data_IF_074712660118
#
_entry.id   IF_074712660118
#
_cell.length_a   1.000
_cell.length_b   1.000
_cell.length_c   1.000
_cell.angle_alpha   90.00
_cell.angle_beta   90.00
_cell.angle_gamma   90.00
#
_symmetry.space_group_name_H-M   'P 1'
#
loop_
_entity.id
_entity.type
_entity.pdbx_description
1 polymer ?
#
# COMPACT_ATOMS: atom_id res chain seq x y z
N UNK A 1 65.39 -43.43 122.77
CA UNK A 1 65.46 -42.23 122.28
C UNK A 1 66.13 -41.64 121.33
N UNK A 2 67.63 -42.00 121.63
CA UNK A 2 68.53 -40.51 120.63
C UNK A 2 68.88 -40.81 119.28
N UNK A 3 69.38 -42.60 119.14
CA UNK A 3 68.74 -43.05 117.62
C UNK A 3 68.13 -43.06 116.71
N UNK A 4 66.72 -42.76 117.67
CA UNK A 4 65.19 -42.74 116.92
C UNK A 4 65.05 -40.90 116.49
N UNK A 5 65.90 -40.31 117.02
CA UNK A 5 65.76 -38.53 117.05
C UNK A 5 66.76 -38.59 115.68
N UNK A 6 67.90 -39.49 115.69
CA UNK A 6 68.90 -39.08 114.63
C UNK A 6 68.31 -39.76 113.07
N UNK A 7 67.73 -40.81 113.47
CA UNK A 7 67.01 -41.24 112.24
C UNK A 7 66.10 -40.60 111.41
N UNK A 8 64.92 -39.83 112.26
CA UNK A 8 64.27 -38.70 112.22
C UNK A 8 64.66 -37.69 111.28
N UNK A 9 66.01 -36.89 112.30
CA UNK A 9 66.26 -35.73 111.67
C UNK A 9 66.89 -36.14 110.05
N UNK A 10 67.85 -37.79 110.25
CA UNK A 10 68.13 -38.02 108.49
C UNK A 10 67.65 -37.84 107.51
N UNK A 11 65.85 -38.40 107.96
CA UNK A 11 64.89 -38.23 107.15
C UNK A 11 64.61 -37.16 106.50
N UNK A 12 64.19 -36.11 107.64
CA UNK A 12 63.93 -34.83 107.35
C UNK A 12 65.09 -34.33 106.52
N UNK A 13 66.34 -34.52 106.42
CA UNK A 13 67.18 -33.85 105.70
C UNK A 13 67.43 -34.04 104.36
N UNK A 14 66.86 -35.86 104.19
CA UNK A 14 66.77 -36.21 103.05
C UNK A 14 65.80 -35.66 102.23
N UNK A 15 64.27 -35.63 102.95
CA UNK A 15 63.33 -34.80 102.28
C UNK A 15 63.71 -33.29 101.87
N UNK A 16 64.13 -32.55 102.86
CA UNK A 16 64.36 -31.26 102.31
C UNK A 16 65.15 -31.27 100.98
N UNK A 17 66.93 -32.20 101.02
CA UNK A 17 67.31 -31.81 100.26
C UNK A 17 66.88 -32.86 98.44
N UNK A 18 66.24 -33.33 98.95
CA UNK A 18 64.87 -33.66 97.70
C UNK A 18 64.29 -32.54 97.15
N UNK A 19 63.76 -31.89 97.81
CA UNK A 19 63.00 -30.34 97.55
C UNK A 19 64.13 -29.07 97.23
N UNK A 20 65.06 -29.19 97.77
CA UNK A 20 66.00 -28.47 96.88
C UNK A 20 66.21 -28.31 95.86
N UNK A 21 66.91 -30.30 95.39
CA UNK A 21 67.15 -30.40 93.86
C UNK A 21 65.92 -29.91 93.15
N UNK A 22 64.52 -30.63 93.41
CA UNK A 22 63.46 -30.22 92.58
C UNK A 22 63.16 -28.46 92.13
N UNK A 23 63.83 -27.69 93.62
CA UNK A 23 63.99 -26.57 93.51
C UNK A 23 64.47 -26.01 92.45
N UNK A 24 66.44 -26.45 92.88
CA UNK A 24 66.97 -26.14 91.76
C UNK A 24 66.63 -26.39 90.42
N UNK A 25 66.01 -27.63 89.86
CA UNK A 25 66.03 -28.30 87.67
C UNK A 25 64.65 -26.86 88.30
N UNK A 26 63.78 -26.58 88.75
CA UNK A 26 62.65 -25.21 88.80
C UNK A 26 64.04 -24.24 88.21
N UNK A 27 64.90 -23.25 89.05
CA UNK A 27 65.55 -22.55 88.79
C UNK A 27 66.25 -22.65 87.43
N UNK A 28 67.15 -23.75 87.49
CA UNK A 28 67.55 -23.34 85.79
C UNK A 28 66.81 -23.46 84.94
N UNK A 29 65.64 -24.26 84.66
CA UNK A 29 63.99 -23.73 83.67
C UNK A 29 63.74 -22.40 83.63
N UNK A 30 63.93 -21.24 84.79
CA UNK A 30 63.42 -20.37 84.42
C UNK A 30 64.60 -19.47 84.10
N UNK A 31 65.70 -19.78 84.18
CA UNK A 31 67.39 -18.90 84.05
C UNK A 31 66.77 -19.29 82.43
N UNK A 32 66.88 -20.58 81.75
CA UNK A 32 66.98 -20.67 80.51
C UNK A 32 65.48 -19.64 80.05
N UNK A 33 64.53 -19.57 80.36
CA UNK A 33 63.01 -18.87 79.89
C UNK A 33 64.07 -17.54 79.87
N UNK A 34 64.42 -16.79 81.00
CA UNK A 34 64.89 -15.50 81.31
C UNK A 34 66.00 -15.13 80.45
N UNK A 35 67.01 -16.25 79.93
CA UNK A 35 67.97 -16.15 79.13
C UNK A 35 67.61 -15.59 77.58
N UNK A 36 66.62 -16.06 77.26
CA UNK A 36 66.00 -16.27 76.04
C UNK A 36 64.84 -14.84 75.75
N UNK A 37 64.49 -14.27 76.68
CA UNK A 37 63.44 -13.24 76.77
C UNK A 37 63.59 -12.13 75.73
N UNK A 38 64.54 -11.35 75.77
CA UNK A 38 64.67 -10.30 74.53
C UNK A 38 64.23 -10.85 72.89
N UNK A 39 64.73 -12.14 72.83
CA UNK A 39 64.41 -13.22 71.71
C UNK A 39 62.77 -13.24 71.69
N UNK A 40 62.09 -13.47 72.72
CA UNK A 40 60.94 -13.74 72.41
C UNK A 40 60.09 -12.53 72.89
N UNK A 41 60.45 -11.31 73.26
CA UNK A 41 59.94 -9.97 73.34
C UNK A 41 60.10 -9.48 71.56
N UNK A 42 61.14 -9.68 71.37
CA UNK A 42 61.52 -9.14 69.61
C UNK A 42 60.69 -9.90 68.45
N UNK A 43 60.22 -11.34 68.32
CA UNK A 43 59.35 -12.04 68.51
C UNK A 43 57.67 -11.64 68.22
N UNK A 44 57.45 -11.37 69.65
CA UNK A 44 55.94 -10.93 69.62
C UNK A 44 55.96 -9.52 69.43
N UNK A 45 56.63 -8.57 69.47
CA UNK A 45 56.48 -7.17 69.05
C UNK A 45 56.25 -7.76 67.17
N UNK A 46 57.18 -8.61 66.92
CA UNK A 46 57.34 -8.94 64.97
C UNK A 46 55.49 -9.13 64.59
N UNK A 47 55.54 -10.27 65.89
CA UNK A 47 54.25 -11.11 65.67
C UNK A 47 53.18 -9.93 65.54
N UNK A 48 52.91 -9.04 66.80
CA UNK A 48 51.82 -7.76 66.43
C UNK A 48 51.98 -6.85 64.96
N UNK A 49 53.03 -6.52 64.82
CA UNK A 49 53.34 -5.53 63.60
C UNK A 49 52.68 -6.36 62.21
N UNK A 50 52.87 -7.51 62.09
CA UNK A 50 52.31 -8.68 60.85
C UNK A 50 50.89 -9.07 61.52
N UNK A 51 50.67 -8.92 62.29
CA UNK A 51 48.72 -8.70 62.63
C UNK A 51 48.11 -7.97 62.34
N UNK A 52 48.86 -6.59 63.09
CA UNK A 52 48.09 -4.88 62.28
C UNK A 52 48.47 -5.11 60.52
N UNK A 53 49.37 -5.24 60.03
CA UNK A 53 49.48 -5.35 58.58
C UNK A 53 48.66 -6.20 58.01
N UNK A 54 48.31 -7.84 58.36
CA UNK A 54 47.88 -8.52 57.55
C UNK A 54 46.41 -8.08 58.25
N UNK A 55 45.46 -7.29 59.11
CA UNK A 55 44.19 -6.86 59.08
C UNK A 55 44.20 -5.80 58.11
N UNK A 56 45.09 -4.81 58.16
CA UNK A 56 45.30 -4.02 57.01
C UNK A 56 44.75 -4.61 55.41
N UNK A 57 45.58 -5.41 55.16
CA UNK A 57 45.43 -6.33 53.86
C UNK A 57 44.00 -6.74 53.37
N UNK A 58 43.80 -7.46 54.85
CA UNK A 58 42.38 -7.97 54.45
C UNK A 58 41.62 -6.97 54.06
N UNK A 59 41.63 -5.85 54.76
CA UNK A 59 40.54 -4.44 54.48
C UNK A 59 40.26 -4.57 53.32
N UNK A 60 41.83 -3.97 52.76
CA UNK A 60 42.34 -3.61 51.49
C UNK A 60 41.68 -4.53 50.22
N UNK A 61 41.68 -6.08 50.85
CA UNK A 61 41.25 -7.33 49.75
C UNK A 61 39.64 -6.68 49.30
N UNK A 62 38.97 -6.75 50.87
CA UNK A 62 37.78 -6.72 50.71
C UNK A 62 37.16 -5.35 49.83
N UNK A 63 37.64 -4.34 49.70
CA UNK A 63 37.40 -2.92 49.31
C UNK A 63 37.82 -3.20 47.75
N UNK A 64 39.03 -3.71 47.50
CA UNK A 64 39.17 -4.31 46.11
C UNK A 64 38.33 -5.21 45.62
N UNK A 65 37.38 -6.25 46.07
CA UNK A 65 36.63 -6.96 45.28
C UNK A 65 35.08 -6.71 45.61
N UNK A 66 34.85 -5.86 46.23
CA UNK A 66 33.62 -4.43 45.93
C UNK A 66 33.38 -3.52 44.72
N UNK A 67 34.59 -3.38 44.55
CA UNK A 67 34.92 -2.43 43.41
C UNK A 67 34.86 -3.57 42.02
N UNK A 68 35.38 -4.44 42.46
CA UNK A 68 35.60 -5.18 40.71
C UNK A 68 34.14 -6.30 40.66
N UNK A 69 33.13 -6.23 41.58
CA UNK A 69 31.90 -6.43 41.33
C UNK A 69 31.27 -5.35 40.66
N UNK A 70 31.23 -3.89 41.83
CA UNK A 70 30.58 -2.73 41.07
C UNK A 70 30.91 -2.54 39.46
N UNK A 71 32.28 -2.70 39.17
CA UNK A 71 32.79 -2.64 37.87
C UNK A 71 32.25 -3.58 36.89
N UNK A 72 32.12 -4.97 37.39
CA UNK A 72 31.60 -5.96 36.43
C UNK A 72 30.18 -5.89 35.87
N UNK A 73 29.51 -5.05 37.22
CA UNK A 73 27.65 -4.56 36.93
C UNK A 73 27.61 -3.59 35.77
N UNK A 74 28.42 -2.36 36.30
CA UNK A 74 28.42 -1.26 35.17
C UNK A 74 28.77 -1.94 33.75
N UNK A 75 29.92 -2.80 33.68
CA UNK A 75 30.05 -3.40 32.23
C UNK A 75 28.98 -4.15 31.67
N UNK A 76 28.76 -5.22 32.40
CA UNK A 76 27.02 -5.52 31.98
C UNK A 76 26.23 -4.47 31.53
N UNK A 77 25.91 -3.55 32.64
CA UNK A 77 24.56 -2.36 31.85
C UNK A 77 25.26 -1.68 30.53
N UNK A 78 26.47 -1.35 30.72
CA UNK A 78 26.68 -0.57 29.48
C UNK A 78 26.84 -1.77 28.34
N UNK A 79 27.26 -2.82 28.51
CA UNK A 79 26.75 -3.77 27.18
C UNK A 79 25.04 -3.90 26.67
N UNK A 80 24.81 -4.25 28.14
CA UNK A 80 22.78 -4.49 27.61
C UNK A 80 22.27 -2.85 26.92
N UNK A 81 22.74 -1.86 27.39
CA UNK A 81 22.08 -0.53 26.65
C UNK A 81 22.78 -0.44 25.37
N UNK A 82 23.92 -0.83 25.31
CA UNK A 82 24.82 -1.28 23.72
C UNK A 82 23.95 -1.94 22.94
N UNK A 83 23.60 -2.45 23.11
CA UNK A 83 22.87 -3.71 22.53
C UNK A 83 21.27 -3.06 22.06
N UNK A 84 20.57 -2.90 23.08
CA UNK A 84 19.23 -2.24 22.93
C UNK A 84 19.66 -1.33 21.98
N UNK A 85 20.27 0.05 22.31
CA UNK A 85 20.69 0.50 21.10
C UNK A 85 20.84 0.65 19.83
N UNK A 86 21.59 -0.14 19.58
CA UNK A 86 21.69 -0.90 18.00
C UNK A 86 20.82 -1.39 17.77
N UNK A 87 19.75 -2.35 18.20
CA UNK A 87 18.70 -2.80 17.54
C UNK A 87 17.76 -1.54 17.57
N UNK A 88 17.52 -0.63 18.73
CA UNK A 88 16.81 0.51 18.05
C UNK A 88 17.23 1.56 17.04
N UNK A 89 18.34 1.73 16.79
CA UNK A 89 19.14 2.25 15.54
C UNK A 89 18.98 2.04 14.20
N UNK A 90 18.84 0.18 14.54
CA UNK A 90 18.31 -0.47 13.39
C UNK A 90 17.16 -0.47 13.01
N UNK A 91 16.21 -0.41 14.04
CA UNK A 91 14.40 -0.23 13.38
C UNK A 91 14.15 0.59 12.86
N UNK A 92 14.60 2.09 13.77
CA UNK A 92 14.29 3.03 12.93
C UNK A 92 14.98 3.34 11.59
N UNK A 93 16.17 3.11 11.51
CA UNK A 93 16.91 2.62 9.93
C UNK A 93 15.80 2.01 8.97
N UNK A 94 15.39 0.90 9.21
CA UNK A 94 14.42 -0.08 8.20
C UNK A 94 12.73 0.43 8.11
N UNK A 95 12.03 1.51 9.21
CA UNK A 95 11.55 1.97 8.78
C UNK A 95 11.36 3.09 8.12
N UNK A 96 12.47 4.06 8.49
CA UNK A 96 12.59 4.84 7.56
C UNK A 96 13.36 4.60 6.07
N UNK A 97 13.69 3.64 5.69
CA UNK A 97 13.22 2.65 4.14
C UNK A 97 12.57 2.36 3.89
N UNK A 98 11.46 1.68 4.67
CA UNK A 98 9.79 2.00 4.61
C UNK A 98 9.80 2.83 4.23
N UNK A 99 9.65 3.98 4.55
CA UNK A 99 8.43 4.69 4.57
C UNK A 99 9.29 5.80 3.10
N UNK A 100 10.92 5.54 3.11
CA UNK A 100 10.60 6.47 1.62
C UNK A 100 10.90 5.59 0.66
N UNK A 101 10.45 4.15 0.63
CA UNK A 101 10.26 3.35 -0.63
C UNK A 101 8.49 3.93 -0.92
N UNK A 102 7.25 3.74 0.54
CA UNK A 102 6.33 4.10 0.27
C UNK A 102 6.04 5.84 -0.37
N UNK A 103 6.68 6.69 0.48
CA UNK A 103 6.92 8.39 -0.23
C UNK A 103 6.87 8.34 -1.96
N UNK A 104 8.19 7.68 -2.76
CA UNK A 104 8.46 7.05 -3.83
C UNK A 104 7.48 7.01 -4.66
N UNK A 105 6.34 5.61 -3.89
CA UNK A 105 5.33 5.26 -4.74
C UNK A 105 4.35 6.01 -4.57
N UNK A 106 3.90 6.60 -3.69
CA UNK A 106 3.15 7.97 -3.55
C UNK A 106 3.34 8.74 -4.77
N UNK A 107 3.98 9.10 -4.88
CA UNK A 107 4.46 10.10 -6.43
C UNK A 107 4.43 9.77 -7.85
N UNK A 108 4.76 8.02 -7.48
CA UNK A 108 4.35 7.43 -9.08
C UNK A 108 2.67 7.18 -9.12
N UNK A 109 1.98 7.27 -7.93
CA UNK A 109 0.59 6.84 -8.12
C UNK A 109 -0.01 7.99 -8.38
N UNK A 110 0.46 9.47 -8.01
CA UNK A 110 0.19 10.28 -8.21
C UNK A 110 0.39 10.55 -9.75
N UNK A 111 0.71 10.58 -10.22
CA UNK A 111 1.53 10.58 -11.65
C UNK A 111 0.27 9.56 -12.50
N UNK A 112 0.49 8.88 -12.22
CA UNK A 112 -0.34 7.47 -12.84
C UNK A 112 -2.30 8.14 -12.67
N UNK A 113 -2.58 8.59 -11.47
CA UNK A 113 -3.69 9.30 -11.66
C UNK A 113 -4.13 10.46 -12.32
N UNK A 114 -3.43 11.37 -12.33
CA UNK A 114 -3.56 12.61 -13.14
C UNK A 114 -3.47 11.82 -14.65
N UNK A 115 -2.48 10.89 -14.88
CA UNK A 115 -2.58 10.61 -16.37
C UNK A 115 -4.02 10.07 -16.66
N UNK A 116 -5.15 9.06 -15.62
CA UNK A 116 -6.19 7.89 -15.63
C UNK A 116 -7.33 9.70 -15.56
N UNK A 117 -7.33 10.26 -15.02
CA UNK A 117 -8.15 11.49 -15.23
C UNK A 117 -7.85 12.49 -16.31
N UNK A 118 -6.72 12.91 -16.82
CA UNK A 118 -7.07 13.19 -17.95
C UNK A 118 -7.42 12.41 -19.23
N UNK A 119 -7.34 11.13 -19.27
CA UNK A 119 -8.06 10.05 -20.27
C UNK A 119 -9.23 10.23 -20.34
N UNK A 120 -9.75 9.98 -18.96
CA UNK A 120 -11.24 10.42 -18.80
C UNK A 120 -11.94 11.24 -18.92
N UNK A 121 -11.30 12.19 -18.90
CA UNK A 121 -11.95 13.70 -19.73
C UNK A 121 -11.63 13.44 -21.09
N UNK A 122 -10.70 12.63 -21.37
CA UNK A 122 -11.10 12.73 -23.25
C UNK A 122 -11.99 11.77 -23.56
N UNK A 123 -12.31 10.90 -22.71
CA UNK A 123 -13.13 9.91 -22.75
C UNK A 123 -14.81 10.59 -22.82
N UNK A 124 -15.11 10.87 -21.88
CA UNK A 124 -16.11 12.14 -21.46
C UNK A 124 -16.40 12.93 -23.33
N UNK A 125 -15.34 13.63 -23.63
CA UNK A 125 -15.53 14.76 -24.53
C UNK A 125 -15.89 13.76 -25.65
N UNK A 126 -14.91 12.21 -26.01
CA UNK A 126 -15.76 11.50 -26.97
C UNK A 126 -17.00 11.15 -27.16
N UNK A 127 -17.27 11.13 -25.95
CA UNK A 127 -18.61 10.22 -25.79
C UNK A 127 -19.69 11.60 -26.16
N UNK A 128 -19.57 12.84 -26.11
CA UNK A 128 -20.27 13.96 -25.91
C UNK A 128 -20.10 13.84 -27.46
N UNK A 129 -19.48 13.66 -28.26
CA UNK A 129 -19.14 13.57 -30.15
C UNK A 129 -19.62 12.51 -30.48
N UNK A 130 -19.89 11.22 -29.89
CA UNK A 130 -20.39 10.18 -30.34
C UNK A 130 -22.19 10.72 -30.27
N UNK A 131 -22.46 10.89 -28.53
CA UNK A 131 -23.88 11.17 -29.12
C UNK A 131 -24.74 12.49 -29.91
N UNK A 132 -23.62 13.38 -30.17
CA UNK A 132 -24.40 14.24 -31.25
C UNK A 132 -24.36 14.06 -32.42
N UNK A 133 -23.30 13.01 -32.46
CA UNK A 133 -23.09 12.45 -34.27
C UNK A 133 -24.64 11.51 -34.08
N UNK A 134 -24.99 10.57 -32.90
CA UNK A 134 -26.20 9.61 -32.80
C UNK A 134 -27.75 10.72 -33.46
N UNK A 135 -27.69 11.65 -32.70
CA UNK A 135 -28.76 12.49 -32.91
C UNK A 135 -28.82 13.04 -33.70
N UNK A 136 -27.53 13.80 -34.68
CA UNK A 136 -27.53 13.72 -36.19
C UNK A 136 -28.19 12.59 -37.00
N UNK A 137 -27.34 11.63 -36.49
CA UNK A 137 -27.86 10.29 -37.84
C UNK A 137 -29.54 10.19 -37.35
N UNK A 138 -29.84 10.16 -36.07
CA UNK A 138 -30.88 9.90 -35.78
C UNK A 138 -32.37 10.75 -36.66
N UNK A 139 -31.38 12.26 -36.83
CA UNK A 139 -32.56 13.36 -37.24
C UNK A 139 -32.78 12.97 -38.94
N UNK A 140 -31.00 13.09 -39.39
CA UNK A 140 -31.46 12.34 -40.74
C UNK A 140 -32.32 11.28 -41.30
N UNK A 141 -31.88 10.09 -40.12
CA UNK A 141 -32.96 8.85 -40.68
C UNK A 141 -34.50 9.19 -40.91
N UNK A 142 -34.93 9.74 -39.98
CA UNK A 142 -36.01 10.48 -39.72
C UNK A 142 -36.54 11.42 -41.11
N UNK A 143 -35.90 12.24 -41.80
CA UNK A 143 -35.71 12.60 -42.77
C UNK A 143 -35.75 11.80 -43.78
N UNK A 144 -34.99 11.16 -44.09
CA UNK A 144 -35.20 10.34 -44.89
C UNK A 144 -36.35 9.32 -45.27
N UNK A 145 -36.63 8.78 -44.59
CA UNK A 145 -37.54 7.90 -44.13
C UNK A 145 -39.14 8.64 -45.02
N UNK A 146 -39.07 10.28 -44.14
CA UNK A 146 -39.99 11.19 -44.51
C UNK A 146 -40.33 11.40 -46.19
N UNK A 147 -38.91 11.25 -46.63
CA UNK A 147 -39.18 11.10 -48.54
C UNK A 147 -39.46 10.29 -49.04
N UNK A 148 -38.35 9.31 -48.17
CA UNK A 148 -39.53 7.61 -48.89
C UNK A 148 -40.61 7.99 -49.15
N UNK A 149 -41.19 7.87 -47.89
CA UNK A 149 -42.93 7.48 -47.73
C UNK A 149 -43.78 8.96 -48.84
N UNK A 150 -43.21 10.13 -49.02
CA UNK A 150 -43.46 11.21 -50.13
C UNK A 150 -43.37 10.73 -51.74
N UNK A 151 -42.14 9.80 -51.57
CA UNK A 151 -41.76 9.57 -52.91
C UNK A 151 -42.91 8.36 -53.58
N UNK A 152 -43.57 7.35 -52.37
CA UNK A 152 -43.90 6.07 -52.66
C UNK A 152 -45.85 6.47 -52.77
N UNK A 153 -45.85 7.76 -52.28
CA UNK A 153 -47.05 8.12 -51.99
C UNK A 153 -47.34 8.35 -53.59
N UNK A 154 -46.18 9.42 -54.11
CA UNK A 154 -46.38 10.29 -55.46
C UNK A 154 -46.41 8.98 -56.59
N UNK A 155 -45.77 7.73 -56.65
CA UNK A 155 -45.34 6.31 -57.07
C UNK A 155 -46.73 6.36 -57.25
N UNK A 156 -47.70 5.88 -56.07
CA UNK A 156 -48.70 5.18 -56.00
C UNK A 156 -50.03 6.22 -56.61
N UNK A 157 -49.66 7.74 -56.75
CA UNK A 157 -50.55 8.41 -57.17
C UNK A 157 -50.64 8.85 -59.32
N UNK A 158 -49.15 8.20 -59.01
CA UNK A 158 -48.65 8.45 -60.47
C UNK A 158 -49.52 7.08 -61.08
N UNK A 159 -49.45 5.87 -60.45
CA UNK A 159 -50.00 4.46 -60.90
C UNK A 159 -51.47 4.68 -60.74
N UNK A 160 -52.71 5.60 -59.64
CA UNK A 160 -53.53 5.69 -60.14
C UNK A 160 -53.98 6.67 -60.89
N UNK A 161 -53.36 7.23 -61.86
CA UNK A 161 -53.67 8.10 -63.18
C UNK A 161 -53.49 7.47 -64.30
N UNK A 162 -52.36 6.90 -63.96
CA UNK A 162 -52.08 6.09 -65.61
C UNK A 162 -53.29 4.83 -65.86
N UNK A 163 -53.65 4.50 -64.42
CA UNK A 163 -54.49 3.31 -64.48
C UNK A 163 -56.05 4.18 -65.10
N UNK A 164 -56.54 5.41 -64.59
CA UNK A 164 -57.89 6.29 -64.85
C UNK A 164 -57.43 6.27 -66.48
N UNK A 165 -56.39 6.84 -66.93
CA UNK A 165 -56.06 7.39 -68.26
C UNK A 165 -55.91 5.93 -69.23
N UNK A 166 -55.74 4.65 -68.63
CA UNK A 166 -56.18 3.23 -68.88
C UNK A 166 -57.74 2.96 -69.37
N UNK A 167 -58.33 3.24 -68.49
CA UNK A 167 -60.03 3.25 -68.43
C UNK A 167 -60.29 4.25 -69.21
N UNK A 168 -59.56 5.78 -69.25
CA UNK A 168 -60.95 6.42 -70.37
C UNK A 168 -60.03 5.76 -72.06
N UNK A 169 -59.14 5.08 -72.31
CA UNK A 169 -59.32 4.50 -73.19
C UNK A 169 -59.76 3.19 -73.45
N UNK A 170 -60.14 2.81 -72.66
CA UNK A 170 -61.23 1.04 -73.21
C UNK A 170 -62.49 1.28 -73.08
N UNK A 171 -62.54 2.55 -72.67
CA UNK A 171 -64.46 2.65 -72.82
C UNK A 171 -64.80 3.44 -74.05
N UNK A 172 -65.01 2.40 -75.33
CA UNK A 172 -65.49 3.10 -76.58
C UNK A 172 -67.25 3.79 -76.52
N UNK A 173 -68.05 3.94 -75.46
CA UNK A 173 -68.55 4.58 -75.63
C UNK A 173 -69.21 5.78 -75.04
N UNK A 174 -68.20 6.54 -74.53
CA UNK A 174 -67.67 7.99 -74.17
C UNK A 174 -68.67 8.20 -73.21
N UNK A 175 -68.76 7.43 -72.17
CA UNK A 175 -70.27 7.77 -71.09
C UNK A 175 -68.61 7.77 -69.99
N UNK A 176 -68.91 9.32 -68.94
CA UNK A 176 -68.26 8.92 -67.71
C UNK A 176 -69.06 8.45 -66.82
N UNK A 177 -68.03 7.20 -65.96
CA UNK A 177 -68.81 6.69 -65.12
C UNK A 177 -69.01 7.25 -63.83
N UNK A 178 -68.83 8.71 -63.63
CA UNK A 178 -69.05 8.96 -62.02
C UNK A 178 -70.44 10.06 -62.53
N UNK A 179 -70.96 10.34 -63.61
CA UNK A 179 -71.58 11.79 -63.59
C UNK A 179 -72.41 11.68 -64.83
N UNK A 180 -72.71 10.51 -65.45
CA UNK A 180 -73.56 10.18 -66.63
C UNK A 180 -73.06 10.82 -67.98
N UNK A 181 -72.16 11.85 -68.53
CA UNK A 181 -71.64 12.55 -68.99
C UNK A 181 -71.53 12.19 -70.11
N UNK A 182 -72.29 12.24 -71.62
CA UNK A 182 -71.16 12.17 -72.75
C UNK A 182 -69.39 12.94 -73.04
N UNK A 183 -69.00 11.95 -72.85
CA UNK A 183 -67.65 12.23 -73.31
C UNK A 183 -67.12 12.11 -74.63
N UNK A 184 -67.34 12.95 -75.69
CA UNK A 184 -66.70 13.10 -76.97
C UNK A 184 -65.21 13.38 -76.89
N UNK A 185 -64.83 12.81 -78.27
CA UNK A 185 -63.50 12.85 -78.30
C UNK A 185 -62.25 13.92 -77.92
N UNK A 186 -63.30 15.04 -77.85
CA UNK A 186 -62.67 16.09 -77.50
C UNK A 186 -62.25 16.42 -75.86
N UNK A 187 -63.39 15.87 -75.33
CA UNK A 187 -63.11 16.18 -73.73
C UNK A 187 -62.50 15.15 -73.02
N UNK A 188 -62.54 14.14 -73.76
CA UNK A 188 -61.40 12.57 -73.43
C UNK A 188 -60.08 13.21 -73.81
N UNK A 189 -59.73 13.95 -74.30
CA UNK A 189 -58.18 14.53 -74.94
C UNK A 189 -57.90 15.58 -74.05
N UNK A 190 -58.99 16.17 -73.39
CA UNK A 190 -58.84 16.97 -72.72
C UNK A 190 -58.10 16.84 -71.11
N UNK A 191 -59.18 15.56 -70.65
CA UNK A 191 -59.06 14.89 -69.57
C UNK A 191 -57.07 14.54 -69.63
N UNK A 192 -57.16 12.96 -70.42
CA UNK A 192 -56.17 12.93 -70.81
C UNK A 192 -54.70 13.61 -70.67
N UNK A 193 -55.00 14.70 -71.19
CA UNK A 193 -54.03 15.98 -71.35
C UNK A 193 -53.62 16.52 -69.89
N UNK A 194 -54.65 16.56 -69.46
CA UNK A 194 -54.15 16.90 -67.98
C UNK A 194 -53.96 15.95 -66.84
N UNK A 195 -54.23 15.03 -67.20
CA UNK A 195 -53.76 13.88 -66.30
C UNK A 195 -52.25 13.62 -66.53
N UNK A 196 -51.85 13.55 -67.98
CA UNK A 196 -50.62 13.72 -68.22
C UNK A 196 -49.54 14.76 -68.23
N UNK A 197 -50.44 15.65 -67.59
CA UNK A 197 -49.46 17.16 -66.98
C UNK A 197 -49.58 16.93 -65.41
N UNK A 198 -50.24 16.06 -64.74
CA UNK A 198 -50.29 15.76 -63.29
C UNK A 198 -49.17 15.12 -63.13
N UNK A 199 -49.20 13.87 -63.98
CA UNK A 199 -48.17 12.51 -64.12
C UNK A 199 -46.97 13.34 -64.34
N UNK A 200 -46.68 14.16 -65.38
CA UNK A 200 -45.64 14.91 -65.37
C UNK A 200 -44.85 15.80 -64.44
N UNK A 201 -45.52 16.46 -63.36
CA UNK A 201 -45.34 17.35 -62.72
C UNK A 201 -44.86 16.47 -61.16
N UNK A 202 -45.90 15.61 -61.34
CA UNK A 202 -45.16 14.17 -60.01
C UNK A 202 -44.41 13.52 -60.01
N UNK A 203 -43.75 13.22 -61.12
CA UNK A 203 -42.22 12.84 -61.87
C UNK A 203 -41.19 13.36 -61.64
N UNK A 204 -41.48 15.09 -61.78
CA UNK A 204 -40.38 15.85 -61.64
C UNK A 204 -40.29 16.55 -60.34
N UNK A 205 -40.96 16.11 -59.65
CA UNK A 205 -41.65 16.31 -57.79
C UNK A 205 -40.03 14.86 -57.24
N UNK A 206 -41.05 13.94 -57.98
CA UNK A 206 -40.03 12.44 -57.35
C UNK A 206 -38.71 12.41 -57.69
N UNK A 207 -38.09 13.48 -58.64
CA UNK A 207 -36.52 13.37 -59.19
C UNK A 207 -35.97 14.49 -58.32
N UNK A 208 -36.93 15.78 -57.60
CA UNK A 208 -36.32 16.39 -56.91
C UNK A 208 -36.08 15.64 -55.42
N UNK A 209 -37.10 15.51 -55.05
CA UNK A 209 -37.22 14.38 -53.62
C UNK A 209 -36.43 13.45 -53.46
N UNK A 210 -35.77 12.49 -55.15
CA UNK A 210 -34.65 11.69 -54.99
C UNK A 210 -33.31 12.24 -55.13
N UNK A 211 -33.24 13.58 -55.65
CA UNK A 211 -32.52 14.27 -55.35
C UNK A 211 -31.62 14.73 -53.99
N UNK A 212 -32.52 15.35 -53.29
CA UNK A 212 -32.49 15.79 -51.87
C UNK A 212 -32.11 14.35 -50.73
N UNK A 213 -33.07 13.09 -51.17
CA UNK A 213 -32.40 12.23 -50.22
C UNK A 213 -30.51 11.57 -50.19
N UNK A 214 -30.60 11.69 -51.70
CA UNK A 214 -29.48 11.42 -52.29
C UNK A 214 -27.86 12.14 -51.29
N UNK A 215 -28.25 13.76 -51.20
CA UNK A 215 -27.80 14.35 -50.79
C UNK A 215 -27.91 14.09 -49.08
N UNK A 216 -28.44 13.84 -48.40
CA UNK A 216 -29.17 13.54 -46.91
C UNK A 216 -28.74 12.07 -46.42
N UNK A 217 -28.41 11.09 -47.67
CA UNK A 217 -27.68 9.63 -47.32
C UNK A 217 -25.97 9.95 -47.02
N UNK A 218 -25.77 11.02 -48.28
CA UNK A 218 -23.99 11.39 -48.42
C UNK A 218 -23.63 11.89 -47.33
N UNK A 219 -24.38 13.09 -46.25
CA UNK A 219 -24.33 13.56 -45.08
C UNK A 219 -24.18 12.44 -44.15
N UNK A 220 -25.29 11.24 -44.16
CA UNK A 220 -25.22 10.16 -43.04
C UNK A 220 -24.30 9.32 -43.20
N UNK A 221 -23.47 9.33 -44.34
CA UNK A 221 -22.65 8.55 -44.66
C UNK A 221 -21.17 9.25 -44.32
N UNK A 222 -20.92 10.28 -44.20
CA UNK A 222 -20.06 11.09 -44.06
C UNK A 222 -19.72 11.22 -42.55
N UNK A 223 -21.26 10.96 -41.45
CA UNK A 223 -21.17 11.11 -40.08
C UNK A 223 -21.13 9.45 -39.66
N UNK A 224 -21.28 8.36 -40.53
CA UNK A 224 -20.65 7.07 -40.26
C UNK A 224 -19.23 7.16 -40.18
N UNK A 225 -18.63 7.60 -40.94
CA UNK A 225 -17.27 8.00 -41.50
C UNK A 225 -16.31 8.11 -40.17
N UNK A 226 -16.93 9.59 -39.41
CA UNK A 226 -16.32 10.70 -38.33
C UNK A 226 -16.54 9.40 -36.88
N UNK A 227 -17.96 8.53 -36.86
CA UNK A 227 -18.15 7.81 -35.57
C UNK A 227 -17.16 6.80 -36.03
N UNK A 228 -16.87 6.05 -37.15
CA UNK A 228 -15.59 4.90 -37.25
C UNK A 228 -14.42 5.27 -36.76
N UNK A 229 -13.90 6.70 -37.02
CA UNK A 229 -12.49 6.90 -36.63
C UNK A 229 -13.04 7.19 -35.22
N UNK A 230 -13.64 8.02 -34.67
CA UNK A 230 -13.59 7.92 -33.25
C UNK A 230 -13.00 6.99 -32.14
N UNK A 231 -13.93 5.72 -33.02
CA UNK A 231 -13.78 4.36 -31.60
C UNK A 231 -12.78 3.24 -32.71
N UNK A 232 -11.75 3.92 -32.85
CA UNK A 232 -10.52 3.45 -33.78
C UNK A 232 -9.93 3.78 -32.67
#
# INVERSE_FOLDING_TARGET
ESIRRIEQLGQEIARGGREIELKKGEIISCEEIISQKEAILTRFNDHQKFTAENSELTLKLQKLRKVEEEKILIERKIESERANLIIEARNKQDRYKDLQVKARQKEKNKAELLELEEKIKNVKTLEKESEEIRERGNKLNVKISGIENQIEGLEKDIKNDEEKIHLLKENPEGECPLCETKLNAEKKGKIEANLDGEIKTKLAEIEKWKREKLELVAEKTKLSAIWMVLWR
#
